data_IF_762441130691
#
_entry.id   IF_762441130691
#
_cell.length_a   1.000
_cell.length_b   1.000
_cell.length_c   1.000
_cell.angle_alpha   90.00
_cell.angle_beta   90.00
_cell.angle_gamma   90.00
#
_symmetry.space_group_name_H-M   'P 1'
#
loop_
_entity.id
_entity.type
_entity.pdbx_description
1 polymer ?
#
# COMPACT_ATOMS: atom_id res chain seq x y z
N UNK A 1 13.97 13.68 14.37
CA UNK A 1 14.23 13.16 13.57
C UNK A 1 15.44 11.95 14.00
N UNK A 2 15.48 10.87 13.52
CA UNK A 2 16.64 9.28 13.91
C UNK A 2 17.53 10.44 13.79
N UNK A 3 18.83 10.71 14.98
CA UNK A 3 20.40 10.85 14.38
C UNK A 3 20.49 9.68 13.62
N UNK A 4 21.58 9.92 12.41
CA UNK A 4 22.42 9.07 12.02
C UNK A 4 23.32 8.69 12.79
N UNK A 5 24.09 7.18 13.14
CA UNK A 5 24.67 6.92 13.54
C UNK A 5 25.79 6.39 13.01
N UNK A 6 27.11 6.11 13.42
CA UNK A 6 27.86 6.03 12.45
C UNK A 6 27.84 4.89 11.53
N UNK A 7 27.39 3.89 12.31
CA UNK A 7 26.91 2.60 11.67
C UNK A 7 25.72 2.84 10.75
N UNK A 8 24.53 3.30 10.42
CA UNK A 8 23.69 3.63 10.04
C UNK A 8 24.67 4.35 8.50
N UNK A 9 24.96 5.72 8.87
CA UNK A 9 25.93 6.01 7.59
C UNK A 9 26.74 5.00 6.52
N UNK A 10 27.16 3.98 7.59
CA UNK A 10 28.43 3.05 6.89
C UNK A 10 27.41 2.09 5.96
N UNK A 11 26.37 1.87 6.55
CA UNK A 11 25.50 1.08 5.31
C UNK A 11 24.77 1.89 4.02
N UNK A 12 24.60 3.02 4.78
CA UNK A 12 24.22 3.71 3.57
C UNK A 12 24.87 4.00 2.15
N UNK A 13 26.67 4.18 3.02
CA UNK A 13 27.43 4.16 2.22
C UNK A 13 27.71 2.81 1.15
N UNK A 14 27.02 1.39 1.72
CA UNK A 14 27.03 0.52 1.17
C UNK A 14 26.50 -0.15 0.34
N UNK A 15 25.05 1.13 0.69
CA UNK A 15 23.77 0.47 -0.13
C UNK A 15 23.89 1.13 -1.52
N UNK A 16 24.61 2.26 -1.50
CA UNK A 16 24.77 3.67 -2.65
C UNK A 16 25.75 3.09 -3.80
N UNK A 17 26.89 1.98 -2.77
CA UNK A 17 27.73 1.47 -3.63
C UNK A 17 27.15 0.38 -4.48
N UNK A 18 25.94 -0.27 -4.56
CA UNK A 18 25.38 -1.35 -5.18
C UNK A 18 24.91 -1.10 -7.01
N UNK A 19 24.53 -1.76 -7.44
CA UNK A 19 23.73 -1.83 -8.49
C UNK A 19 22.35 -1.58 -8.25
N UNK A 20 21.49 -0.95 -9.34
CA UNK A 20 20.09 -0.23 -9.44
C UNK A 20 19.26 -1.59 -8.89
N UNK A 21 19.57 -2.75 -9.66
CA UNK A 21 18.89 -3.83 -8.87
C UNK A 21 18.72 -4.47 -7.84
N UNK A 22 20.10 -4.74 -7.26
CA UNK A 22 20.57 -4.75 -5.44
C UNK A 22 19.67 -3.76 -4.81
N UNK A 23 19.90 -2.38 -5.24
CA UNK A 23 19.31 -1.44 -4.27
C UNK A 23 17.90 -1.72 -4.35
N UNK A 24 17.18 -2.09 -5.20
CA UNK A 24 15.71 -1.84 -5.16
C UNK A 24 15.42 -3.55 -4.35
N UNK A 25 16.05 -4.53 -4.32
CA UNK A 25 15.95 -5.85 -3.65
C UNK A 25 15.94 -4.99 -2.08
N UNK A 26 17.33 -4.74 -2.02
CA UNK A 26 17.53 -4.21 -0.29
C UNK A 26 16.33 -3.21 0.14
N UNK A 27 15.74 -1.94 -0.50
CA UNK A 27 15.27 -0.93 -0.05
C UNK A 27 13.68 -2.18 0.13
N UNK A 28 13.03 -2.96 -0.93
CA UNK A 28 12.13 -4.01 -0.90
C UNK A 28 12.23 -4.12 0.83
N UNK A 29 13.31 -5.14 0.88
CA UNK A 29 13.63 -5.94 2.35
C UNK A 29 13.25 -5.10 3.26
N UNK A 30 14.20 -4.11 3.39
CA UNK A 30 14.12 -3.08 4.61
C UNK A 30 12.72 -2.57 5.14
N UNK A 31 11.71 -2.21 3.51
CA UNK A 31 10.57 -1.49 3.67
C UNK A 31 9.65 -2.33 4.56
N UNK A 32 10.04 -4.30 3.81
CA UNK A 32 8.89 -5.52 4.19
C UNK A 32 9.37 -5.29 6.01
N UNK A 33 10.95 -5.21 6.31
CA UNK A 33 10.92 -5.55 7.97
C UNK A 33 10.09 -4.09 8.44
N UNK A 34 10.23 -3.17 8.05
CA UNK A 34 9.87 -2.02 8.73
C UNK A 34 8.25 -1.82 8.60
N UNK A 35 8.20 -2.12 7.77
CA UNK A 35 6.56 -2.11 7.76
C UNK A 35 5.99 -2.84 8.25
N UNK A 36 5.99 -3.28 9.75
CA UNK A 36 5.66 -3.20 10.79
C UNK A 36 5.06 -4.73 11.06
N UNK A 37 4.70 -5.20 11.87
CA UNK A 37 3.47 -6.53 11.97
C UNK A 37 1.95 -5.45 11.69
N UNK A 38 1.67 -5.33 10.71
CA UNK A 38 0.36 -4.69 10.68
C UNK A 38 -0.44 -5.08 12.26
N UNK A 39 -0.77 -3.67 12.68
CA UNK A 39 -1.09 -3.64 14.54
C UNK A 39 -2.78 -5.24 14.24
N UNK A 40 -2.92 -6.02 15.18
CA UNK A 40 -3.99 -6.85 14.70
C UNK A 40 -5.13 -5.91 15.17
N UNK A 41 -5.06 -4.98 15.80
CA UNK A 41 -6.49 -4.23 16.18
C UNK A 41 -6.63 -3.31 14.92
N UNK A 42 -5.53 -3.01 13.85
CA UNK A 42 -5.73 -2.71 12.59
C UNK A 42 -6.62 -3.39 11.60
N UNK A 43 -5.85 -4.61 11.89
CA UNK A 43 -6.24 -5.95 10.67
C UNK A 43 -7.96 -5.65 11.06
N UNK A 44 -8.21 -6.31 12.72
CA UNK A 44 -9.63 -6.41 12.80
C UNK A 44 -10.80 -5.06 12.95
N UNK A 45 -10.18 -3.69 12.70
CA UNK A 45 -10.70 -3.00 12.71
C UNK A 45 -11.16 -2.94 10.99
N UNK A 46 -10.15 -3.40 10.53
CA UNK A 46 -10.65 -3.43 8.38
C UNK A 46 -11.56 -4.57 8.36
N UNK A 47 -11.36 -5.33 8.84
CA UNK A 47 -12.47 -6.54 9.33
C UNK A 47 -13.91 -6.23 9.45
N UNK A 48 -14.03 -5.56 10.13
CA UNK A 48 -15.25 -5.04 10.82
C UNK A 48 -15.89 -4.08 9.82
N UNK A 49 -15.19 -3.37 9.31
CA UNK A 49 -15.45 -2.15 8.16
C UNK A 49 -16.37 -3.18 7.27
N UNK A 50 -15.41 -3.92 6.73
CA UNK A 50 -15.88 -4.86 5.33
C UNK A 50 -16.85 -5.59 5.75
N UNK A 51 -17.27 -6.28 7.16
CA UNK A 51 -18.73 -6.56 7.26
C UNK A 51 -19.94 -5.71 7.97
N UNK A 52 -19.38 -4.57 8.32
CA UNK A 52 -20.15 -3.46 8.00
C UNK A 52 -20.77 -3.22 6.98
N UNK A 53 -20.16 -3.01 5.86
CA UNK A 53 -20.18 -2.45 4.27
C UNK A 53 -20.64 -3.44 3.28
N UNK A 54 -20.41 -4.91 3.66
CA UNK A 54 -21.71 -5.87 3.10
C UNK A 54 -23.02 -5.82 3.80
N UNK A 55 -23.08 -5.22 5.28
CA UNK A 55 -24.42 -5.50 5.97
C UNK A 55 -25.34 -4.55 5.11
N UNK A 56 -24.63 -2.99 5.01
CA UNK A 56 -25.17 -1.69 4.36
C UNK A 56 -25.36 -1.88 3.21
N UNK A 57 -24.68 -2.76 2.28
CA UNK A 57 -25.27 -3.40 0.87
C UNK A 57 -26.48 -3.94 0.74
N UNK A 58 -26.16 -5.16 1.58
CA UNK A 58 -27.20 -6.34 1.82
C UNK A 58 -29.10 -5.77 2.36
N UNK A 59 -29.00 -4.91 3.39
CA UNK A 59 -29.85 -3.91 3.77
C UNK A 59 -30.23 -2.71 2.47
N UNK A 60 -29.24 -2.16 1.43
CA UNK A 60 -29.96 -1.49 0.45
C UNK A 60 -29.79 -0.11 1.66
N UNK A 61 -28.85 0.07 2.62
CA UNK A 61 -28.35 1.30 3.26
C UNK A 61 -27.70 1.71 2.59
N UNK A 62 -26.59 1.59 1.51
CA UNK A 62 -25.79 2.05 1.09
C UNK A 62 -26.29 2.38 -0.14
N UNK A 63 -25.44 3.69 -0.27
CA UNK A 63 -25.82 4.74 -1.91
C UNK A 63 -25.12 4.10 -2.86
N UNK A 64 -25.62 3.29 -3.93
CA UNK A 64 -24.61 2.84 -4.73
C UNK A 64 -24.51 3.03 -5.92
N UNK A 65 -23.58 2.99 -6.99
CA UNK A 65 -23.51 3.48 -8.37
C UNK A 65 -23.77 2.47 -9.48
N UNK A 66 -24.07 2.80 -10.49
CA UNK A 66 -24.07 1.18 -11.78
C UNK A 66 -22.75 1.37 -11.64
N UNK A 67 -22.89 0.13 -12.28
CA UNK A 67 -21.79 -0.59 -12.79
C UNK A 67 -20.57 -0.21 -14.19
N UNK A 68 -21.86 0.28 -14.73
CA UNK A 68 -21.93 1.11 -16.06
C UNK A 68 -20.49 2.39 -16.29
N UNK A 69 -21.28 3.00 -15.28
CA UNK A 69 -20.49 4.38 -14.82
C UNK A 69 -18.52 3.95 -14.07
N UNK A 70 -19.39 3.52 -12.94
CA UNK A 70 -17.47 2.51 -12.71
C UNK A 70 -16.34 2.05 -13.56
N UNK A 71 -17.21 1.85 -14.30
CA UNK A 71 -16.82 1.03 -16.31
C UNK A 71 -16.11 1.98 -16.47
N UNK A 72 -16.93 2.73 -16.86
CA UNK A 72 -16.71 4.42 -18.05
C UNK A 72 -15.59 4.80 -17.32
N UNK A 73 -15.64 5.63 -15.99
CA UNK A 73 -14.13 6.52 -15.20
C UNK A 73 -13.57 5.69 -15.04
N UNK A 74 -13.03 4.24 -15.12
CA UNK A 74 -11.75 3.92 -15.53
C UNK A 74 -11.78 3.85 -16.72
N UNK A 75 -12.21 3.08 -17.48
CA UNK A 75 -11.53 3.20 -18.73
C UNK A 75 -11.31 4.50 -19.70
N UNK A 76 -11.57 5.55 -18.97
CA UNK A 76 -11.63 7.07 -19.26
C UNK A 76 -10.09 7.26 -18.38
N UNK A 77 -9.46 6.64 -17.26
CA UNK A 77 -8.28 7.27 -16.67
C UNK A 77 -7.32 6.45 -17.63
N UNK A 78 -7.45 5.08 -18.55
CA UNK A 78 -6.41 4.20 -19.42
C UNK A 78 -5.49 5.31 -20.44
N UNK A 79 -4.51 5.26 -20.59
CA UNK A 79 -3.98 6.22 -21.48
C UNK A 79 -4.01 5.32 -22.74
N UNK A 80 -4.88 6.18 -23.77
CA UNK A 80 -5.12 5.80 -25.26
C UNK A 80 -4.20 4.81 -25.95
N UNK A 81 -3.99 3.94 -26.32
CA UNK A 81 -3.16 3.18 -27.28
C UNK A 81 -3.01 3.98 -28.33
N UNK A 82 -1.33 4.14 -28.68
CA UNK A 82 -0.67 4.69 -30.27
C UNK A 82 -0.60 4.12 -30.68
#
# INVERSE_FOLDING_TARGET
>A
MAQMTPEVSRLLEKALALTVEEQEALAASLISNLGGKVEQAVLAAWEDEIKKRVSELDSGAAKTVRWTEVRQRNLAKLPRAH
#
